data_IF_940077770377
#
_entry.id   IF_940077770377
#
_cell.length_a   1.000
_cell.length_b   1.000
_cell.length_c   1.000
_cell.angle_alpha   90.00
_cell.angle_beta   90.00
_cell.angle_gamma   90.00
#
_symmetry.space_group_name_H-M   'P 1'
#
loop_
_entity.id
_entity.type
_entity.pdbx_description
1 polymer ?
#
# COMPACT_ATOMS: atom_id res chain seq x y z
N UNK A 1 9.99 27.20 -21.74
CA UNK A 1 10.47 27.55 -20.40
C UNK A 1 11.77 27.48 -20.52
N UNK A 2 12.29 28.59 -19.54
CA UNK A 2 14.56 28.37 -19.64
C UNK A 2 14.59 27.39 -18.33
N UNK A 3 15.98 26.92 -18.96
CA UNK A 3 16.29 25.81 -18.17
C UNK A 3 16.74 25.97 -16.29
N UNK A 4 16.84 27.35 -16.53
CA UNK A 4 17.11 28.29 -14.80
C UNK A 4 15.54 27.79 -14.00
N UNK A 5 14.28 28.46 -14.93
CA UNK A 5 13.22 28.61 -14.66
C UNK A 5 12.49 27.03 -14.58
N UNK A 6 12.89 26.04 -14.69
CA UNK A 6 12.26 24.47 -15.08
C UNK A 6 13.13 24.07 -13.77
N UNK A 7 14.38 24.36 -13.75
CA UNK A 7 15.30 23.60 -12.49
C UNK A 7 14.56 24.34 -11.37
N UNK A 8 14.34 25.31 -11.29
CA UNK A 8 13.77 25.97 -9.50
C UNK A 8 12.36 25.61 -9.93
N UNK A 9 11.36 25.57 -10.33
CA UNK A 9 9.79 24.54 -10.54
C UNK A 9 10.04 23.53 -10.00
N UNK A 10 11.12 22.45 -10.44
CA UNK A 10 11.84 21.16 -10.18
C UNK A 10 12.28 20.90 -8.60
N UNK A 11 13.23 22.04 -8.27
CA UNK A 11 13.64 22.19 -6.60
C UNK A 11 12.14 22.35 -6.17
N UNK A 12 11.72 23.01 -6.19
CA UNK A 12 9.98 23.74 -5.32
C UNK A 12 9.99 22.53 -5.36
N UNK A 13 9.29 21.50 -6.58
CA UNK A 13 8.55 20.34 -6.57
C UNK A 13 8.70 19.34 -5.74
N UNK A 14 10.42 19.24 -5.29
CA UNK A 14 11.14 18.35 -4.91
C UNK A 14 10.64 18.66 -3.31
N UNK A 15 11.03 19.98 -3.13
CA UNK A 15 10.95 20.25 -1.49
C UNK A 15 9.53 20.00 -1.33
N UNK A 16 8.49 20.47 -1.88
CA UNK A 16 6.94 20.25 -1.50
C UNK A 16 6.60 18.42 -1.71
N UNK A 17 6.74 18.37 -2.33
CA UNK A 17 6.43 16.94 -2.80
C UNK A 17 7.66 15.24 -2.07
N UNK A 18 8.69 15.72 -1.66
CA UNK A 18 9.76 15.08 -0.87
C UNK A 18 10.47 14.37 -2.18
N UNK A 19 9.11 13.62 -3.42
CA UNK A 19 9.96 12.74 -4.05
C UNK A 19 8.93 13.35 -5.41
N UNK A 20 8.95 12.91 -6.48
CA UNK A 20 8.85 13.59 -7.49
C UNK A 20 8.67 12.53 -8.86
N UNK A 21 8.18 12.15 -9.53
CA UNK A 21 8.00 11.76 -10.85
C UNK A 21 8.57 12.34 -11.96
N UNK A 22 8.86 11.47 -12.80
CA UNK A 22 9.71 12.29 -14.05
C UNK A 22 8.30 13.12 -15.51
N UNK A 23 7.12 12.00 -15.24
CA UNK A 23 6.26 12.15 -16.36
C UNK A 23 5.20 13.35 -15.54
N UNK A 24 5.05 13.33 -14.45
CA UNK A 24 4.05 13.98 -13.33
C UNK A 24 5.08 15.78 -13.75
N UNK A 25 6.15 16.25 -13.87
CA UNK A 25 7.00 16.94 -13.93
C UNK A 25 7.04 17.44 -15.54
N UNK A 26 7.18 16.37 -15.98
CA UNK A 26 6.78 16.73 -17.70
C UNK A 26 5.68 17.58 -18.20
N UNK A 27 4.36 16.72 -17.10
CA UNK A 27 2.81 17.31 -17.37
C UNK A 27 2.71 18.92 -17.03
N UNK A 28 3.51 18.80 -15.87
CA UNK A 28 3.41 20.45 -14.77
C UNK A 28 4.46 20.92 -15.98
N UNK A 29 5.60 21.12 -16.46
CA UNK A 29 6.48 21.66 -17.21
C UNK A 29 6.28 21.99 -18.20
N UNK A 30 4.94 21.29 -19.24
CA UNK A 30 4.82 20.75 -20.28
C UNK A 30 5.72 20.69 -21.20
N UNK A 31 6.59 19.95 -21.07
CA UNK A 31 8.06 19.41 -21.63
C UNK A 31 8.03 17.76 -21.78
N UNK A 32 8.98 17.52 -23.23
CA UNK A 32 9.23 16.22 -22.77
C UNK A 32 9.91 15.12 -21.61
N UNK A 33 9.29 14.24 -21.65
CA UNK A 33 10.05 13.37 -20.40
C UNK A 33 11.93 13.69 -20.75
N UNK A 34 12.17 13.12 -21.84
CA UNK A 34 13.65 13.20 -22.61
C UNK A 34 14.19 15.08 -21.57
N UNK A 35 13.10 15.78 -21.88
CA UNK A 35 13.58 17.13 -21.09
C UNK A 35 14.24 17.18 -19.65
N UNK A 36 13.11 16.61 -19.21
CA UNK A 36 12.85 16.34 -17.37
C UNK A 36 13.77 15.28 -16.71
N UNK A 37 14.62 14.37 -17.99
CA UNK A 37 15.57 13.54 -17.45
C UNK A 37 16.75 14.35 -17.71
N UNK A 38 16.87 14.95 -18.34
CA UNK A 38 18.47 15.80 -18.72
C UNK A 38 18.52 16.91 -17.45
N UNK A 39 16.95 17.65 -16.96
CA UNK A 39 17.07 18.54 -16.21
C UNK A 39 17.69 18.01 -14.47
N UNK A 40 16.67 16.61 -14.54
CA UNK A 40 17.29 16.07 -13.22
C UNK A 40 18.38 15.72 -13.18
N UNK A 41 19.10 15.17 -14.65
CA UNK A 41 20.34 14.68 -14.83
C UNK A 41 21.04 15.71 -13.86
N UNK A 42 21.22 17.17 -14.45
CA UNK A 42 22.11 18.48 -14.03
C UNK A 42 21.79 18.71 -12.50
N UNK A 43 20.68 18.59 -11.95
CA UNK A 43 20.47 19.04 -10.95
C UNK A 43 20.28 17.80 -9.40
N UNK A 44 20.93 16.75 -9.88
CA UNK A 44 21.61 15.50 -9.34
C UNK A 44 22.87 15.80 -9.80
N UNK A 45 23.79 16.01 -10.14
CA UNK A 45 25.48 16.19 -10.63
C UNK A 45 25.49 17.31 -9.52
N UNK A 46 24.84 18.57 -9.53
CA UNK A 46 24.93 19.80 -8.66
C UNK A 46 24.47 19.48 -6.94
N UNK A 47 24.17 18.30 -6.64
CA UNK A 47 23.48 17.66 -5.19
C UNK A 47 22.53 18.37 -4.90
N UNK A 48 21.42 19.10 -5.92
CA UNK A 48 20.72 19.59 -5.63
C UNK A 48 19.22 19.08 -4.89
N UNK A 49 18.95 17.42 -6.11
CA UNK A 49 18.44 16.54 -6.00
C UNK A 49 19.23 15.31 -5.84
N UNK A 50 18.23 13.88 -5.62
CA UNK A 50 19.00 12.18 -5.85
C UNK A 50 18.39 11.95 -6.64
N UNK A 51 18.90 11.44 -8.06
CA UNK A 51 18.27 11.06 -9.06
C UNK A 51 17.77 9.48 -8.87
N UNK A 52 16.76 9.34 -8.57
CA UNK A 52 16.10 7.91 -8.42
C UNK A 52 15.11 7.23 -9.79
N UNK A 53 14.74 5.89 -9.38
CA UNK A 53 14.24 5.27 -10.92
C UNK A 53 13.04 5.75 -11.11
N UNK A 54 12.88 6.57 -12.31
CA UNK A 54 11.95 7.44 -12.93
C UNK A 54 11.24 8.52 -12.51
N UNK A 55 12.30 9.48 -11.57
CA UNK A 55 12.09 10.13 -10.56
C UNK A 55 13.58 11.44 -10.38
N UNK A 56 13.28 11.79 -9.41
CA UNK A 56 14.34 12.68 -8.30
C UNK A 56 13.08 13.23 -7.07
N UNK A 57 14.38 13.36 -5.70
CA UNK A 57 13.73 13.35 -4.34
C UNK A 57 15.09 14.27 -3.91
N UNK A 58 14.45 14.74 -2.64
CA UNK A 58 15.55 15.26 -1.74
C UNK A 58 17.06 14.73 -1.32
N UNK A 59 18.23 15.66 -1.40
CA UNK A 59 19.31 14.58 -1.12
C UNK A 59 19.67 14.48 0.44
N UNK A 60 19.81 13.53 1.12
CA UNK A 60 20.07 13.06 2.65
C UNK A 60 19.06 12.59 2.68
N UNK A 61 17.95 12.40 2.44
CA UNK A 61 16.56 11.82 2.27
C UNK A 61 16.90 10.10 2.76
N UNK A 62 16.94 9.26 3.51
CA UNK A 62 17.25 7.97 3.49
C UNK A 62 16.97 7.72 2.37
N UNK A 63 18.14 6.68 1.16
CA UNK A 63 18.26 5.86 0.51
C UNK A 63 17.04 5.35 -0.51
N UNK A 64 16.95 5.78 -1.74
CA UNK A 64 16.94 5.07 -3.18
C UNK A 64 15.59 4.45 -2.80
N UNK A 65 14.64 4.82 -1.88
CA UNK A 65 13.16 4.17 -2.01
C UNK A 65 12.17 4.49 -2.49
N UNK A 66 11.38 3.62 -3.04
CA UNK A 66 9.67 3.98 -2.77
C UNK A 66 8.76 4.50 -2.29
N UNK A 67 7.46 5.60 -2.57
CA UNK A 67 7.51 6.71 -1.82
C UNK A 67 6.95 6.26 -0.50
N UNK A 68 7.70 6.92 0.47
CA UNK A 68 7.63 6.45 1.69
C UNK A 68 6.06 6.25 2.06
N UNK A 69 5.76 5.46 3.24
CA UNK A 69 4.27 5.54 3.72
C UNK A 69 3.33 6.58 3.91
N UNK A 70 3.99 7.00 4.27
CA UNK A 70 3.24 8.86 4.90
C UNK A 70 2.83 9.39 3.50
N UNK A 71 3.29 9.14 2.15
CA UNK A 71 2.92 9.93 0.91
C UNK A 71 1.70 8.88 -0.06
N UNK A 72 2.02 7.46 0.43
CA UNK A 72 0.94 6.58 -0.06
C UNK A 72 -0.43 6.64 1.15
N UNK A 73 -0.48 7.03 1.77
CA UNK A 73 -1.37 7.22 2.72
C UNK A 73 -2.20 8.38 2.76
N UNK A 74 -1.55 9.53 2.04
CA UNK A 74 -2.52 10.76 1.69
C UNK A 74 -2.81 10.66 0.61
N UNK A 75 -2.30 9.65 -0.73
CA UNK A 75 -2.93 9.33 -1.85
C UNK A 75 -3.96 8.61 -1.93
N UNK A 76 -5.09 8.78 -2.80
CA UNK A 76 -6.27 7.64 -3.07
C UNK A 76 -6.53 7.24 -1.64
N UNK A 77 -6.78 8.11 -0.56
CA UNK A 77 -7.35 8.25 0.41
C UNK A 77 -8.54 7.23 0.39
N UNK A 78 -9.42 8.28 -0.31
CA UNK A 78 -11.38 7.44 -0.51
C UNK A 78 -10.92 6.34 -1.18
N UNK A 79 -10.62 5.89 -1.85
CA UNK A 79 -10.34 4.60 -2.49
C UNK A 79 -10.14 3.25 -1.73
N UNK A 80 -8.65 3.56 -0.67
CA UNK A 80 -8.22 3.10 0.26
C UNK A 80 -9.10 3.07 1.01
N UNK A 81 -10.31 3.72 1.61
CA UNK A 81 -11.18 3.40 2.45
C UNK A 81 -12.04 2.59 2.29
N UNK A 82 -12.67 2.75 0.76
CA UNK A 82 -13.57 2.11 0.09
C UNK A 82 -13.47 0.63 0.33
N UNK A 83 -11.86 -0.03 0.07
CA UNK A 83 -11.62 -1.20 0.05
C UNK A 83 -11.64 -1.35 1.24
N UNK A 84 -11.19 -0.58 2.30
CA UNK A 84 -11.23 -0.93 3.52
C UNK A 84 -12.53 -2.01 4.06
N UNK A 85 -13.07 -0.89 3.86
CA UNK A 85 -14.93 -0.72 4.41
C UNK A 85 -15.15 -2.11 3.58
N UNK A 86 -15.33 -2.85 2.41
CA UNK A 86 -15.72 -3.98 1.94
C UNK A 86 -14.91 -5.21 2.58
N UNK A 87 -13.50 -4.49 3.09
CA UNK A 87 -12.58 -6.31 3.77
C UNK A 87 -12.88 -6.35 4.83
N UNK A 88 -13.60 -5.09 6.13
CA UNK A 88 -13.62 -5.27 7.39
C UNK A 88 -14.99 -6.13 7.68
N UNK A 89 -16.25 -5.78 6.61
CA UNK A 89 -17.53 -6.62 6.65
C UNK A 89 -16.82 -8.10 6.53
N UNK A 90 -16.01 -8.18 6.33
CA UNK A 90 -15.32 -10.03 5.85
C UNK A 90 -15.04 -10.39 7.54
N UNK A 91 -15.34 -9.65 8.36
CA UNK A 91 -14.17 -10.15 9.64
C UNK A 91 -15.19 -10.19 10.62
N UNK A 92 -15.07 -11.32 11.55
CA UNK A 92 -15.65 -11.59 12.32
C UNK A 92 -14.61 -11.71 13.94
N UNK A 93 -15.61 -11.73 14.67
CA UNK A 93 -15.47 -11.99 15.98
C UNK A 93 -14.82 -13.35 16.10
N UNK A 94 -13.50 -13.38 16.97
CA UNK A 94 -12.97 -14.93 16.92
C UNK A 94 -11.75 -15.13 15.66
N UNK A 95 -12.00 -14.63 15.28
CA UNK A 95 -10.73 -14.94 13.87
C UNK A 95 -9.58 -14.48 13.63
N UNK A 96 -8.57 -15.61 13.78
CA UNK A 96 -7.10 -15.27 13.00
C UNK A 96 -7.11 -13.99 11.39
N UNK A 97 -6.50 -13.28 11.82
CA UNK A 97 -6.92 -12.25 10.75
C UNK A 97 -5.03 -12.18 10.31
N UNK A 98 -4.78 -12.13 8.78
CA UNK A 98 -3.73 -11.88 8.49
C UNK A 98 -3.46 -10.31 8.30
N UNK A 99 -2.84 -9.53 8.09
CA UNK A 99 -2.60 -8.16 7.95
C UNK A 99 -1.26 -8.29 6.91
N UNK A 100 -0.91 -7.88 5.97
CA UNK A 100 0.27 -7.70 5.54
C UNK A 100 0.45 -5.84 5.79
N UNK A 101 1.83 -5.79 5.61
CA UNK A 101 2.39 -4.50 5.20
C UNK A 101 1.97 -3.87 3.80
N UNK A 102 1.28 -2.55 4.49
CA UNK A 102 0.50 -1.70 3.00
C UNK A 102 -0.17 -0.88 3.46
N UNK A 103 -0.82 0.64 3.01
CA UNK A 103 -1.74 1.37 2.86
C UNK A 103 -2.97 1.06 3.18
N UNK A 104 -3.28 0.30 2.20
CA UNK A 104 -4.87 -0.31 2.29
C UNK A 104 -4.91 -1.24 3.35
N UNK A 105 -3.81 -2.02 3.57
CA UNK A 105 -4.17 -2.67 4.93
C UNK A 105 -4.10 -2.39 6.21
N UNK A 106 -3.44 -1.19 6.10
CA UNK A 106 -3.50 -0.40 7.29
C UNK A 106 -4.41 0.61 7.27
N UNK A 107 -5.22 1.13 6.43
CA UNK A 107 -6.61 1.63 6.85
C UNK A 107 -7.98 0.41 7.03
N UNK A 108 -7.50 -0.90 6.57
CA UNK A 108 -8.11 -1.85 7.03
C UNK A 108 -8.16 -2.27 8.80
N UNK A 109 -6.87 -2.04 8.81
CA UNK A 109 -6.36 -2.07 10.94
C UNK A 109 -6.64 -0.96 11.01
N UNK A 110 -6.76 0.16 10.95
CA UNK A 110 -7.85 1.43 11.63
C UNK A 110 -9.51 1.55 11.69
N UNK A 111 -10.10 0.38 10.65
CA UNK A 111 -11.40 -0.52 10.88
C UNK A 111 -11.29 -1.40 11.77
N UNK A 112 -10.60 -2.55 12.03
CA UNK A 112 -10.74 -3.32 12.43
C UNK A 112 -10.26 -2.94 14.02
N UNK A 113 -9.09 -2.29 14.46
CA UNK A 113 -8.84 -1.55 15.80
C UNK A 113 -10.26 -1.78 17.03
N UNK A 114 -11.58 -0.90 16.17
CA UNK A 114 -12.65 -0.50 16.78
C UNK A 114 -13.66 -1.33 16.68
N UNK A 115 -13.33 -2.33 16.03
CA UNK A 115 -14.39 -3.54 15.53
C UNK A 115 -14.12 -4.97 16.45
N UNK A 116 -14.49 -5.94 15.89
CA UNK A 116 -14.39 -7.41 16.38
C UNK A 116 -13.15 -7.77 17.61
N UNK A 117 -12.92 -8.74 18.27
CA UNK A 117 -12.08 -9.11 19.18
C UNK A 117 -11.35 -10.25 18.26
N UNK A 118 -10.43 -10.24 17.84
CA UNK A 118 -9.73 -11.49 17.01
C UNK A 118 -8.31 -11.52 17.18
N UNK A 119 -7.71 -12.38 16.90
CA UNK A 119 -6.20 -12.46 16.80
C UNK A 119 -5.79 -12.09 15.28
N UNK A 120 -4.84 -10.65 15.70
CA UNK A 120 -4.10 -9.88 14.56
C UNK A 120 -2.79 -10.58 14.46
N UNK A 121 -2.20 -11.02 13.20
CA UNK A 121 -1.07 -11.73 12.76
C UNK A 121 -0.16 -10.83 11.42
N UNK A 122 0.59 -9.61 11.53
CA UNK A 122 1.09 -8.61 11.01
C UNK A 122 2.21 -8.44 10.68
N UNK A 123 3.23 -8.31 9.78
CA UNK A 123 4.56 -8.31 9.77
C UNK A 123 4.35 -6.69 9.29
N UNK A 124 3.81 -5.84 9.88
CA UNK A 124 3.80 -4.48 9.88
C UNK A 124 3.87 -4.05 11.19
N UNK A 125 4.89 -3.05 11.60
CA UNK A 125 5.25 -2.25 12.66
C UNK A 125 4.12 -1.56 13.21
N UNK A 126 3.83 -0.37 12.01
CA UNK A 126 2.56 0.65 11.88
C UNK A 126 0.83 -0.33 12.39
N UNK A 127 1.23 -0.96 11.97
CA UNK A 127 -0.11 -1.95 12.03
C UNK A 127 -0.50 -2.39 12.93
N UNK A 128 0.84 -2.93 13.50
CA UNK A 128 1.12 -3.31 15.19
C UNK A 128 0.43 -2.28 16.21
N UNK A 129 0.98 -0.89 15.82
CA UNK A 129 1.02 -0.03 16.75
C UNK A 129 -0.50 0.58 16.66
N UNK A 130 -1.13 0.61 15.51
CA UNK A 130 -2.74 1.11 15.56
C UNK A 130 -3.57 0.13 16.62
N UNK A 131 -3.26 -1.21 16.84
CA UNK A 131 -4.29 -1.88 17.56
C UNK A 131 -3.96 -1.58 19.10
N UNK A 132 -2.58 -1.31 19.57
CA UNK A 132 -2.11 -1.05 20.48
C UNK A 132 -2.26 0.67 20.68
N UNK A 133 -2.52 2.02 20.20
CA UNK A 133 -2.86 3.12 20.30
C UNK A 133 -4.27 3.31 20.75
N UNK A 134 -5.14 1.92 20.08
CA UNK A 134 -6.49 1.80 19.69
C UNK A 134 -7.21 1.30 21.71
N UNK A 135 -5.82 1.05 22.02
CA UNK A 135 -6.59 -0.20 23.15
C UNK A 135 -7.42 -1.34 23.13
N UNK A 136 -7.27 -2.06 21.80
CA UNK A 136 -8.30 -2.62 21.35
C UNK A 136 -7.90 -3.87 22.21
N UNK A 137 -9.09 -4.70 22.01
CA UNK A 137 -9.14 -5.94 23.04
C UNK A 137 -8.44 -7.13 21.99
N UNK A 138 -8.32 -7.34 20.77
CA UNK A 138 -7.62 -7.95 20.07
C UNK A 138 -6.05 -8.25 20.50
N UNK A 139 -5.92 -9.60 19.97
CA UNK A 139 -4.41 -10.08 20.78
C UNK A 139 -3.81 -10.00 19.35
N UNK A 140 -2.87 -9.05 19.32
CA UNK A 140 -1.68 -8.85 18.00
C UNK A 140 -0.56 -9.69 18.40
N UNK A 141 -0.33 -10.16 17.23
CA UNK A 141 1.19 -10.87 17.00
C UNK A 141 1.69 -10.55 15.89
N UNK A 142 2.70 -10.02 16.15
CA UNK A 142 3.84 -9.19 15.37
C UNK A 142 5.09 -9.88 14.97
N UNK A 143 5.49 -10.51 13.37
CA UNK A 143 6.26 -11.61 12.71
C UNK A 143 7.78 -11.71 13.36
N UNK A 144 8.02 -10.60 13.75
CA UNK A 144 9.09 -10.16 13.76
C UNK A 144 10.09 -10.03 11.94
N UNK A 145 11.33 -9.89 12.52
CA UNK A 145 12.16 -10.03 11.24
C UNK A 145 13.01 -8.50 10.98
N UNK A 146 13.85 -8.45 10.10
CA UNK A 146 14.26 -7.11 9.57
C UNK A 146 13.72 -6.57 8.74
N UNK A 147 13.69 -5.05 9.63
CA UNK A 147 12.59 -3.97 8.99
C UNK A 147 12.87 -3.38 7.38
N UNK A 148 12.43 -3.69 6.57
CA UNK A 148 12.42 -2.99 5.59
C UNK A 148 12.30 -0.98 6.01
N UNK A 149 12.76 -0.50 4.95
CA UNK A 149 12.20 1.06 4.96
C UNK A 149 10.90 1.32 4.40
N UNK A 150 9.86 0.47 4.02
CA UNK A 150 8.76 0.34 3.72
C UNK A 150 7.84 0.28 5.46
N UNK A 151 9.03 0.11 6.59
CA UNK A 151 8.13 -0.62 8.17
C UNK A 151 7.71 -1.94 7.88
N UNK A 152 7.79 -2.51 6.82
CA UNK A 152 7.22 -4.07 6.86
C UNK A 152 8.50 -4.60 7.51
N UNK A 153 8.08 -5.89 8.35
CA UNK A 153 9.03 -7.25 8.92
C UNK A 153 9.19 -7.84 7.98
N UNK A 154 10.46 -8.41 7.65
CA UNK A 154 10.77 -9.44 6.45
C UNK A 154 12.06 -10.35 6.77
N UNK A 155 12.51 -11.46 6.05
CA UNK A 155 13.02 -12.39 5.77
C UNK A 155 13.13 -13.52 6.83
N UNK A 156 14.08 -14.41 7.14
CA UNK A 156 13.69 -15.73 7.61
C UNK A 156 13.35 -16.22 8.92
N UNK A 157 13.68 -14.75 9.68
CA UNK A 157 12.39 -15.07 11.35
C UNK A 157 10.96 -14.40 10.72
N UNK A 158 10.67 -13.50 10.03
CA UNK A 158 9.44 -13.28 9.85
C UNK A 158 8.85 -14.48 9.10
N UNK A 159 9.20 -14.97 8.01
CA UNK A 159 8.83 -16.12 7.07
C UNK A 159 8.77 -17.53 8.19
N UNK A 160 9.23 -17.79 9.24
CA UNK A 160 9.52 -19.07 9.85
C UNK A 160 8.44 -18.63 11.03
N UNK A 161 8.19 -17.94 11.49
CA UNK A 161 7.28 -17.43 12.18
C UNK A 161 5.74 -17.26 11.28
N UNK A 162 5.50 -17.30 10.59
CA UNK A 162 4.28 -17.54 9.61
C UNK A 162 3.95 -18.80 9.16
N UNK A 163 4.82 -19.91 9.06
CA UNK A 163 5.40 -20.80 8.87
C UNK A 163 4.34 -21.88 9.91
N UNK A 164 4.21 -21.42 11.03
CA UNK A 164 3.99 -22.19 12.39
C UNK A 164 2.18 -21.33 12.89
N UNK A 165 1.86 -20.74 12.05
CA UNK A 165 0.57 -19.97 12.29
C UNK A 165 -0.29 -20.56 11.02
N UNK A 166 -1.94 -20.57 11.51
CA UNK A 166 -2.80 -20.83 10.53
C UNK A 166 -3.92 -19.16 10.65
N UNK A 167 -4.11 -19.06 9.39
CA UNK A 167 -4.80 -17.72 9.35
C UNK A 167 -6.12 -18.05 9.15
N UNK A 168 -7.52 -18.03 9.15
CA UNK A 168 -8.84 -17.52 8.66
C UNK A 168 -8.96 -16.87 7.63
N UNK A 169 -8.43 -15.55 7.53
CA UNK A 169 -8.21 -14.82 6.75
C UNK A 169 -6.69 -13.86 6.49
N UNK A 170 -6.44 -14.02 5.02
CA UNK A 170 -5.38 -13.17 4.90
C UNK A 170 -5.75 -12.29 4.14
N UNK A 171 -5.50 -10.77 4.47
CA UNK A 171 -5.64 -8.95 3.84
C UNK A 171 -4.19 -9.01 3.04
N UNK A 172 -4.06 -8.88 2.16
CA UNK A 172 -2.91 -8.70 1.41
C UNK A 172 -2.63 -7.35 0.44
N UNK A 173 -1.86 -6.43 1.05
CA UNK A 173 -1.84 -5.49 0.42
C UNK A 173 -0.60 -6.15 -1.06
N UNK A 174 -0.24 -5.26 -2.30
CA UNK A 174 0.30 -5.50 -3.25
C UNK A 174 1.01 -4.62 -4.21
N UNK A 175 1.99 -4.43 -4.41
CA UNK A 175 2.78 -3.21 -5.24
C UNK A 175 1.80 -2.90 -6.47
N UNK A 176 1.74 -4.21 -7.46
CA UNK A 176 1.63 -4.61 -8.47
C UNK A 176 0.98 -6.10 -9.15
N UNK A 177 -0.15 -5.47 -9.83
CA UNK A 177 -1.42 -6.29 -10.27
C UNK A 177 -0.76 -6.55 -11.77
N UNK A 178 -0.32 -7.55 -12.34
CA UNK A 178 -0.26 -7.58 -13.98
C UNK A 178 -0.92 -9.02 -14.10
N UNK A 179 -1.07 -8.82 -15.12
CA UNK A 179 -2.14 -9.93 -16.17
C UNK A 179 -1.28 -11.47 -16.35
N UNK A 180 0.34 -11.30 -16.84
CA UNK A 180 0.94 -12.49 -16.82
C UNK A 180 1.52 -12.84 -15.55
N UNK A 181 2.40 -11.56 -14.61
CA UNK A 181 2.84 -12.41 -13.74
C UNK A 181 2.42 -12.57 -12.21
N UNK A 182 1.08 -11.77 -12.31
CA UNK A 182 0.50 -12.19 -11.02
C UNK A 182 0.36 -10.44 -10.27
N UNK A 183 0.36 -10.99 -8.84
CA UNK A 183 0.51 -10.02 -7.61
C UNK A 183 2.52 -10.00 -7.30
N UNK A 184 2.41 -9.07 -7.56
CA UNK A 184 4.27 -8.14 -7.42
C UNK A 184 4.56 -7.26 -5.98
N UNK A 185 5.67 -7.60 -5.85
CA UNK A 185 6.58 -6.47 -5.38
C UNK A 185 7.38 -6.17 -5.46
N UNK A 186 8.40 -4.65 -5.87
CA UNK A 186 9.88 -4.43 -5.49
C UNK A 186 10.80 -4.67 -4.85
N UNK A 187 10.50 -5.69 -3.51
CA UNK A 187 11.13 -6.46 -2.49
C UNK A 187 11.55 -7.94 -2.54
N UNK A 188 12.40 -8.28 -3.03
CA UNK A 188 12.32 -10.10 -2.70
C UNK A 188 12.35 -10.55 -1.30
N UNK A 189 12.50 -9.85 -0.52
CA UNK A 189 12.21 -10.02 1.02
C UNK A 189 10.69 -10.02 1.32
N UNK A 190 10.40 -9.13 1.21
CA UNK A 190 8.60 -8.82 1.36
C UNK A 190 7.87 -10.00 0.64
N UNK A 191 8.29 -10.34 -1.04
CA UNK A 191 7.60 -11.39 -1.39
C UNK A 191 7.68 -12.38 -0.96
N UNK A 192 9.22 -12.85 -0.43
CA UNK A 192 8.70 -14.23 0.50
C UNK A 192 7.81 -14.20 1.71
N UNK A 193 8.50 -13.31 2.74
CA UNK A 193 7.57 -12.96 3.68
C UNK A 193 6.12 -12.97 3.63
N UNK A 194 5.48 -12.58 2.00
CA UNK A 194 4.24 -12.39 1.70
C UNK A 194 3.64 -13.96 1.09
N UNK A 195 4.57 -14.40 0.38
CA UNK A 195 4.29 -15.63 -0.03
C UNK A 195 4.14 -17.09 1.08
N UNK A 196 4.79 -16.70 2.73
CA UNK A 196 4.52 -17.35 3.54
C UNK A 196 3.23 -17.41 4.19
N UNK A 197 2.87 -15.38 4.35
CA UNK A 197 1.31 -15.12 4.82
C UNK A 197 0.33 -16.12 3.65
N UNK A 198 0.29 -15.85 2.63
CA UNK A 198 -0.43 -17.01 1.24
C UNK A 198 -0.62 -18.66 2.24
N UNK A 199 0.96 -19.09 1.99
CA UNK A 199 0.86 -20.38 2.46
C UNK A 199 -0.22 -20.33 3.86
N UNK A 200 0.04 -19.54 5.06
CA UNK A 200 -0.53 -19.84 6.09
C UNK A 200 -2.15 -19.64 6.76
N UNK A 201 -2.56 -18.77 5.16
CA UNK A 201 -4.04 -18.60 5.25
C UNK A 201 -5.16 -19.79 4.71
N UNK A 202 -6.36 -19.61 5.15
CA UNK A 202 -7.41 -20.77 4.73
C UNK A 202 -7.99 -19.73 3.62
N UNK A 203 -8.22 -18.43 3.37
CA UNK A 203 -8.49 -17.32 2.31
C UNK A 203 -7.82 -16.14 2.39
N UNK A 204 -7.44 -15.77 1.10
CA UNK A 204 -6.60 -14.68 0.44
C UNK A 204 -7.27 -13.85 0.13
N UNK A 205 -7.18 -12.48 0.27
CA UNK A 205 -7.97 -11.57 -0.22
C UNK A 205 -6.98 -10.92 -0.07
N UNK A 206 -7.01 -10.18 -1.83
CA UNK A 206 -6.19 -8.96 -2.26
C UNK A 206 -6.65 -7.50 -2.03
N UNK A 207 -5.75 -6.97 -1.86
CA UNK A 207 -6.36 -5.11 -1.84
C UNK A 207 -5.42 -4.37 -2.33
N UNK A 208 -5.96 -4.02 -3.34
CA UNK A 208 -5.55 -3.65 -4.44
C UNK A 208 -6.51 -1.81 -5.06
N UNK A 209 -5.71 -0.86 -4.95
CA UNK A 209 -6.37 0.13 -5.61
C UNK A 209 -6.55 -0.28 -7.41
N UNK A 210 -6.95 0.88 -8.29
CA UNK A 210 -7.08 0.62 -9.60
C UNK A 210 -5.62 0.80 -10.10
N UNK A 211 -4.47 1.85 -9.57
CA UNK A 211 -3.06 2.12 -9.84
C UNK A 211 -2.66 0.85 -9.96
N UNK A 212 -2.53 0.06 -9.25
CA UNK A 212 -2.09 -1.29 -9.40
C UNK A 212 -1.60 -2.06 -10.79
N UNK A 213 -2.85 -2.03 -11.28
CA UNK A 213 -3.19 -2.68 -12.04
C UNK A 213 -2.40 -2.48 -13.71
N UNK A 214 -1.91 -3.19 -14.15
CA UNK A 214 -0.32 -2.77 -15.16
C UNK A 214 0.72 -2.07 -14.26
N UNK A 215 0.95 -1.88 -13.17
CA UNK A 215 2.06 -2.31 -12.33
C UNK A 215 3.11 -3.61 -12.03
N UNK A 216 4.07 -3.74 -12.23
CA UNK A 216 5.07 -5.01 -11.90
C UNK A 216 6.17 -4.29 -11.29
N UNK A 217 6.47 -5.39 -10.07
CA UNK A 217 7.37 -5.54 -8.88
C UNK A 217 8.45 -6.39 -9.55
N UNK A 218 9.53 -6.18 -8.99
CA UNK A 218 10.57 -7.25 -9.30
C UNK A 218 10.82 -8.80 -9.32
N UNK A 219 9.43 -9.00 -8.25
CA UNK A 219 9.12 -10.22 -7.26
C UNK A 219 7.71 -10.56 -7.58
N UNK A 220 7.31 -11.65 -8.20
CA UNK A 220 5.82 -12.11 -7.55
C UNK A 220 5.59 -12.32 -6.24
N UNK A 221 4.68 -12.43 -5.60
CA UNK A 221 4.19 -13.04 -4.51
C UNK A 221 3.37 -13.99 -4.74
N UNK A 222 2.85 -14.41 -5.73
CA UNK A 222 0.83 -14.93 -6.02
C UNK A 222 1.05 -14.60 -7.48
N UNK A 223 0.72 -16.18 -8.45
CA UNK A 223 -0.23 -15.59 -9.06
C UNK A 223 -2.12 -15.35 -9.07
N UNK A 224 -2.47 -14.99 -9.83
CA UNK A 224 -3.79 -14.14 -9.70
C UNK A 224 -4.94 -15.37 -9.35
N UNK A 225 -4.51 -16.99 -9.38
CA UNK A 225 -5.60 -17.38 -8.98
C UNK A 225 -5.32 -17.70 -7.74
N UNK A 226 -4.10 -17.65 -7.29
CA UNK A 226 -4.00 -17.49 -5.77
C UNK A 226 -4.69 -16.69 -5.03
N UNK A 227 -5.74 -16.30 -5.15
CA UNK A 227 -6.36 -15.01 -4.53
C UNK A 227 -7.87 -15.42 -4.43
N UNK A 228 -8.14 -15.69 -3.31
CA UNK A 228 -9.62 -16.52 -3.41
C UNK A 228 -11.01 -14.93 -3.75
N UNK A 229 -10.31 -13.81 -3.36
CA UNK A 229 -10.77 -12.72 -3.66
C UNK A 229 -9.96 -11.13 -4.06
N UNK A 230 -10.20 -10.53 -4.87
CA UNK A 230 -9.55 -9.25 -5.24
C UNK A 230 -10.55 -8.15 -4.48
N UNK A 231 -10.24 -7.06 -4.19
CA UNK A 231 -11.06 -6.14 -3.73
C UNK A 231 -10.07 -5.05 -4.43
N UNK A 232 -10.63 -3.95 -5.23
CA UNK A 232 -10.60 -2.83 -5.58
C UNK A 232 -11.54 -1.84 -5.66
N UNK A 233 -10.79 -0.70 -5.96
CA UNK A 233 -11.81 0.78 -6.15
C UNK A 233 -12.77 0.49 -7.61
N UNK A 234 -14.08 1.56 -7.61
CA UNK A 234 -15.12 1.25 -8.81
C UNK A 234 -13.73 2.25 -9.91
N UNK A 235 -12.74 2.72 -9.80
CA UNK A 235 -11.95 3.17 -10.65
C UNK A 235 -11.46 2.17 -11.93
N UNK A 236 -11.49 0.92 -11.41
CA UNK A 236 -10.61 -0.48 -12.10
C UNK A 236 -11.14 0.00 -13.87
N UNK A 237 -10.68 0.00 -14.32
CA UNK A 237 -10.40 -0.38 -16.19
C UNK A 237 -11.48 -1.41 -16.79
N UNK A 238 -12.15 -1.20 -17.61
CA UNK A 238 -12.76 -2.54 -18.31
C UNK A 238 -12.17 -3.54 -18.47
N UNK A 239 -10.89 -3.37 -19.13
CA UNK A 239 -9.83 -4.36 -19.25
C UNK A 239 -9.81 -5.40 -18.10
N UNK A 240 -9.33 -4.19 -17.54
CA UNK A 240 -8.37 -4.95 -15.60
C UNK A 240 -9.98 -5.95 -15.15
N UNK A 241 -10.81 -5.21 -15.10
CA UNK A 241 -12.30 -6.05 -14.49
C UNK A 241 -12.27 -7.49 -15.26
N UNK A 242 -12.10 -7.82 -16.91
CA UNK A 242 -12.12 -8.65 -17.52
C UNK A 242 -11.53 -9.74 -17.13
N UNK A 243 -10.20 -9.34 -17.04
CA UNK A 243 -9.14 -10.10 -16.71
C UNK A 243 -9.58 -10.80 -14.90
N UNK A 244 -9.33 -9.84 -14.05
CA UNK A 244 -9.54 -9.88 -13.03
C UNK A 244 -10.89 -10.86 -12.99
N UNK A 245 -11.91 -10.60 -13.07
CA UNK A 245 -12.55 -11.07 -13.22
C UNK A 245 -12.81 -12.92 -13.79
N UNK A 246 -12.19 -13.08 -14.76
CA UNK A 246 -11.94 -14.55 -14.90
C UNK A 246 -10.36 -14.94 -13.93
N UNK A 247 -9.84 -14.70 -13.83
CA UNK A 247 -8.91 -14.89 -12.90
C UNK A 247 -8.36 -14.96 -11.59
N UNK A 248 -9.13 -14.47 -10.62
CA UNK A 248 -9.38 -14.28 -9.13
C UNK A 248 -10.47 -15.10 -9.10
N UNK A 249 -10.42 -15.82 -7.88
CA UNK A 249 -11.61 -16.49 -7.22
C UNK A 249 -12.45 -15.45 -7.19
N UNK A 250 -12.78 -14.43 -7.09
CA UNK A 250 -14.24 -13.20 -6.99
C UNK A 250 -13.17 -11.81 -7.21
N UNK A 251 -14.13 -11.20 -7.94
CA UNK A 251 -13.63 -9.72 -8.10
C UNK A 251 -14.78 -8.83 -7.36
N UNK A 252 -14.31 -7.87 -6.25
CA UNK A 252 -15.15 -7.22 -5.63
C UNK A 252 -14.59 -5.70 -6.17
N UNK A 253 -16.00 -4.71 -6.78
CA UNK A 253 -15.44 -3.30 -6.86
C UNK A 253 -16.41 -2.31 -5.50
N UNK A 254 -15.20 -2.17 -4.70
CA UNK A 254 -15.64 -1.09 -4.10
C UNK A 254 -15.93 0.31 -4.26
N UNK A 255 -17.16 1.29 -3.88
CA UNK A 255 -17.57 2.21 -4.52
C UNK A 255 -17.19 3.13 -3.79
N UNK A 256 -15.78 4.51 -4.20
CA UNK A 256 -15.55 4.90 -3.49
C UNK A 256 -16.55 6.55 -3.13
N UNK A 257 -17.97 6.35 -3.42
CA UNK A 257 -19.13 7.31 -2.95
C UNK A 257 -19.61 7.35 -1.68
N UNK A 258 -19.44 5.73 -1.24
CA UNK A 258 -20.45 5.33 -0.16
C UNK A 258 -20.10 5.02 1.16
N UNK A 259 -18.85 5.81 1.41
CA UNK A 259 -18.15 5.63 2.71
C UNK A 259 -19.32 6.49 3.71
N UNK A 260 -20.13 5.72 4.56
CA UNK A 260 -20.68 6.47 5.92
C UNK A 260 -19.82 7.70 5.93
N UNK A 261 -20.30 8.86 6.16
CA UNK A 261 -19.92 10.31 6.97
C UNK A 261 -19.94 9.77 8.27
N UNK A 262 -19.30 9.23 8.88
CA UNK A 262 -19.20 9.13 10.18
C UNK A 262 -19.32 10.79 11.01
N UNK A 263 -20.63 10.88 11.51
CA UNK A 263 -21.25 12.26 11.87
C UNK A 263 -20.33 12.59 13.21
N UNK A 264 -19.16 12.90 13.37
CA UNK A 264 -18.89 13.53 14.35
C UNK A 264 -20.08 14.16 15.53
N UNK A 265 -20.87 13.07 16.10
CA UNK A 265 -21.48 13.68 17.47
C UNK A 265 -21.03 15.04 18.37
N UNK A 266 -21.77 15.88 18.40
CA UNK A 266 -20.81 17.36 18.87
C UNK A 266 -21.24 16.80 20.57
N UNK A 267 -20.67 17.21 21.24
CA UNK A 267 -21.15 17.08 22.55
C UNK A 267 -22.08 18.02 23.14
N UNK A 268 -23.73 17.90 23.33
CA UNK A 268 -24.11 18.64 23.58
C UNK A 268 -23.69 18.64 25.23
N UNK A 269 -23.67 20.05 25.66
CA UNK A 269 -23.38 20.48 26.72
C UNK A 269 -24.39 20.77 27.63
N UNK A 270 -23.99 19.70 29.14
CA UNK A 270 -25.25 19.51 30.10
C UNK A 270 -25.01 21.07 30.58
N UNK A 271 -25.67 21.60 30.88
CA UNK A 271 -25.96 22.93 32.10
C UNK A 271 -27.53 21.85 32.90
N UNK A 272 -27.01 21.75 34.18
CA UNK A 272 -27.48 20.72 35.26
C UNK A 272 -27.09 20.06 36.46
#
# INVERSE_FOLDING_TARGET
>A
MLAAARHSAILAEVQRERIVRVADLAKMLGVSLMTVRRDIEALDAAGAVEKIHGGAKLPGGAGTHEPGFELKVTQLKDEKMAIAHEAAAQVREGMAVGLSAGTTTWALAQLLSAGPRITVVTNSVRIADVFHQSSSPSTVILTGGERTPSDALVGPLATSSLKQLHLDVLFLGVHGVDADAGFTTPNVLEAETNRAFVTAARRVVVLADHTKWGTLGISTIASLEDADELISDDLLGSEARRILGERVGRLRLASTGDAPHTSAASPTAAAG
#
